data_IF_878260516153
#
_entry.id   IF_878260516153
#
_cell.length_a   1.000
_cell.length_b   1.000
_cell.length_c   1.000
_cell.angle_alpha   90.00
_cell.angle_beta   90.00
_cell.angle_gamma   90.00
#
_symmetry.space_group_name_H-M   'P 1'
#
loop_
_entity.id
_entity.type
_entity.pdbx_description
1 polymer ?
#
# COMPACT_ATOMS: atom_id res chain seq x y z
N UNK A 1 8.80 -52.71 -13.99
CA UNK A 1 8.86 -51.62 -13.90
C UNK A 1 7.36 -51.27 -13.69
N UNK A 2 7.40 -50.16 -13.08
CA UNK A 2 6.57 -49.30 -12.30
C UNK A 2 6.86 -47.93 -13.27
N UNK A 3 5.60 -46.86 -13.87
CA UNK A 3 6.45 -45.41 -14.23
C UNK A 3 6.04 -44.67 -13.50
N UNK A 4 6.96 -43.88 -13.24
CA UNK A 4 7.58 -42.70 -12.48
C UNK A 4 6.21 -41.54 -12.57
N UNK A 5 5.73 -41.77 -11.01
CA UNK A 5 4.94 -39.95 -10.98
C UNK A 5 5.62 -39.19 -10.88
N UNK A 6 5.99 -38.52 -11.86
CA UNK A 6 6.20 -37.05 -11.20
C UNK A 6 5.70 -36.49 -9.95
N UNK A 7 5.73 -35.92 -9.16
CA UNK A 7 5.08 -35.14 -8.34
C UNK A 7 4.78 -33.45 -9.29
N UNK A 8 3.58 -33.10 -8.92
CA UNK A 8 3.20 -31.83 -9.30
C UNK A 8 3.61 -31.39 -8.06
N UNK A 9 4.81 -30.01 -8.44
CA UNK A 9 4.77 -29.10 -7.24
C UNK A 9 3.82 -27.83 -7.58
N UNK A 10 3.33 -27.91 -6.23
CA UNK A 10 2.14 -27.23 -6.29
C UNK A 10 2.79 -25.23 -6.72
N UNK A 11 1.85 -25.10 -7.92
CA UNK A 11 1.76 -23.82 -7.97
C UNK A 11 1.44 -23.09 -6.98
N UNK A 12 2.35 -22.24 -6.38
CA UNK A 12 2.17 -21.16 -5.39
C UNK A 12 0.76 -20.38 -5.10
N UNK A 13 -0.10 -20.48 -4.41
CA UNK A 13 -1.36 -19.50 -4.79
C UNK A 13 -0.65 -18.20 -4.71
N UNK A 14 -1.03 -17.46 -5.85
CA UNK A 14 -0.63 -16.36 -6.44
C UNK A 14 -1.95 -15.63 -5.80
N UNK A 15 -1.60 -14.48 -4.31
CA UNK A 15 -2.51 -14.27 -4.24
C UNK A 15 -3.11 -13.11 -4.88
N UNK A 16 -4.64 -12.92 -4.58
CA UNK A 16 -5.24 -12.17 -6.11
C UNK A 16 -4.36 -10.77 -5.74
N UNK A 17 -4.46 -9.87 -7.14
CA UNK A 17 -3.99 -8.58 -7.25
C UNK A 17 -4.75 -7.75 -5.98
N UNK A 18 -4.03 -6.77 -5.47
CA UNK A 18 -5.02 -5.63 -4.50
C UNK A 18 -5.74 -5.16 -5.46
N UNK A 19 -7.05 -5.19 -4.70
CA UNK A 19 -8.36 -3.93 -5.33
C UNK A 19 -8.71 -3.55 -4.15
N UNK A 20 -8.93 -1.87 -4.65
CA UNK A 20 -9.87 -1.31 -3.83
C UNK A 20 -10.93 -1.99 -2.88
N UNK A 21 -10.94 -1.58 -1.70
CA UNK A 21 -12.81 -2.03 -0.54
C UNK A 21 -12.77 -1.14 0.30
N UNK A 22 -14.20 -0.73 0.40
CA UNK A 22 -14.43 0.03 1.44
C UNK A 22 -13.90 -0.44 3.32
N UNK A 23 -13.31 -1.64 3.14
CA UNK A 23 -12.44 -2.33 4.19
C UNK A 23 -11.02 -0.95 4.37
N UNK A 24 -10.78 -0.07 3.45
CA UNK A 24 -9.64 0.73 3.62
C UNK A 24 -10.20 2.12 3.97
N UNK A 25 -11.39 2.16 4.24
CA UNK A 25 -11.89 3.66 4.48
C UNK A 25 -11.73 3.79 5.89
N UNK A 26 -11.17 4.89 6.35
CA UNK A 26 -10.76 5.66 7.69
C UNK A 26 -11.30 6.32 8.27
N UNK A 27 -12.43 7.37 6.97
CA UNK A 27 -13.47 8.49 7.53
C UNK A 27 -12.60 9.60 7.21
N UNK A 28 -11.36 10.26 7.10
CA UNK A 28 -11.02 10.87 6.99
C UNK A 28 -10.96 11.35 5.38
N UNK A 29 -11.40 11.78 4.74
CA UNK A 29 -11.60 11.80 2.90
C UNK A 29 -10.32 12.88 2.36
N UNK A 30 -9.32 13.10 2.85
CA UNK A 30 -7.78 13.53 2.12
C UNK A 30 -7.60 12.15 1.87
N UNK A 31 -7.56 11.81 3.39
CA UNK A 31 -6.60 10.09 3.55
C UNK A 31 -7.01 9.10 3.05
N UNK A 32 -8.38 8.77 2.73
CA UNK A 32 -9.12 7.74 2.03
C UNK A 32 -9.13 7.91 0.55
N UNK A 33 -8.91 8.89 0.38
CA UNK A 33 -8.21 9.51 -1.29
C UNK A 33 -7.27 8.85 -1.52
N UNK A 34 -5.83 9.59 -1.06
CA UNK A 34 -4.51 9.23 -1.37
C UNK A 34 -4.07 7.44 -1.05
N UNK A 35 -5.43 6.58 -0.10
CA UNK A 35 -4.96 5.34 0.08
C UNK A 35 -5.86 4.41 -1.52
N UNK A 36 -7.22 5.28 -2.05
CA UNK A 36 -7.21 4.28 -3.26
C UNK A 36 -6.59 5.11 -3.62
N UNK A 37 -5.63 5.91 -4.19
CA UNK A 37 -4.60 6.17 -4.96
C UNK A 37 -3.56 4.89 -4.78
N UNK A 38 -3.39 4.66 -3.71
CA UNK A 38 -2.57 4.08 -3.90
C UNK A 38 -2.45 2.52 -3.76
N UNK A 39 -3.86 2.15 -3.63
CA UNK A 39 -4.05 0.76 -4.27
C UNK A 39 -4.19 0.34 -5.54
N UNK A 40 -4.66 1.19 -6.08
CA UNK A 40 -5.00 1.54 -7.99
C UNK A 40 -3.27 1.24 -8.80
N UNK A 41 -2.33 1.64 -7.79
CA UNK A 41 -0.76 2.09 -8.40
C UNK A 41 -0.34 0.43 -8.23
N UNK A 42 -0.61 0.14 -7.23
CA UNK A 42 0.03 -1.34 -6.16
C UNK A 42 -0.78 -2.22 -7.06
N UNK A 43 -1.88 -2.43 -7.52
CA UNK A 43 -2.82 -2.94 -8.66
C UNK A 43 -2.45 -3.18 -10.05
N UNK A 44 -1.90 -1.72 -10.52
CA UNK A 44 -1.75 -1.66 -11.90
C UNK A 44 0.36 -2.31 -12.07
N UNK A 45 0.88 -1.90 -10.52
CA UNK A 45 1.97 -2.69 -10.66
C UNK A 45 2.23 -4.44 -10.32
N UNK A 46 0.89 -4.96 -10.09
CA UNK A 46 1.17 -6.22 -10.11
C UNK A 46 0.36 -7.00 -11.42
N UNK A 47 -0.06 -6.32 -12.24
CA UNK A 47 -1.03 -6.42 -13.22
C UNK A 47 -0.43 -6.29 -14.49
N UNK A 48 0.59 -5.17 -14.57
CA UNK A 48 0.49 -4.31 -16.05
C UNK A 48 0.86 -5.37 -16.38
N UNK A 49 1.55 -4.96 -18.25
CA UNK A 49 2.76 -5.83 -18.43
C UNK A 49 3.92 -4.96 -18.32
N UNK A 50 5.23 -6.31 -18.30
CA UNK A 50 6.56 -5.47 -17.49
C UNK A 50 6.77 -4.40 -18.43
N UNK A 51 6.58 -4.45 -19.75
CA UNK A 51 7.37 -3.09 -20.19
C UNK A 51 6.30 -1.54 -19.43
N UNK A 52 6.01 -1.52 -19.05
CA UNK A 52 4.97 -0.36 -18.25
C UNK A 52 5.41 -0.55 -16.90
N UNK A 53 6.25 -1.25 -16.33
CA UNK A 53 6.39 -1.42 -14.87
C UNK A 53 7.75 -0.27 -14.56
N UNK A 54 8.30 0.77 -15.39
CA UNK A 54 9.63 1.70 -15.16
C UNK A 54 8.17 2.87 -15.04
N UNK A 55 7.51 2.89 -15.92
CA UNK A 55 6.24 4.55 -15.70
C UNK A 55 5.64 4.47 -14.64
N UNK A 56 4.84 2.93 -14.17
CA UNK A 56 4.21 2.87 -13.29
C UNK A 56 5.11 2.38 -11.60
N UNK A 57 6.46 2.48 -11.95
CA UNK A 57 7.04 2.75 -10.54
C UNK A 57 7.25 3.93 -10.14
N UNK A 58 7.65 5.05 -11.56
CA UNK A 58 7.90 6.27 -11.12
C UNK A 58 6.57 6.87 -10.77
N UNK A 59 5.56 6.64 -11.19
CA UNK A 59 4.27 7.06 -10.79
C UNK A 59 3.62 6.92 -9.61
N UNK A 60 3.94 5.33 -8.53
CA UNK A 60 3.62 5.23 -7.32
C UNK A 60 4.59 5.70 -6.42
N UNK A 61 6.02 5.62 -6.75
CA UNK A 61 7.15 6.29 -6.17
C UNK A 61 6.82 8.07 -5.74
N UNK A 62 6.61 9.01 -6.98
CA UNK A 62 5.84 10.05 -6.73
C UNK A 62 4.00 10.02 -5.86
N UNK A 63 3.27 9.62 -5.63
CA UNK A 63 1.84 9.16 -5.02
C UNK A 63 2.44 8.98 -3.68
N UNK A 64 3.57 8.11 -3.64
CA UNK A 64 3.76 7.37 -1.80
C UNK A 64 5.02 8.68 -1.40
N UNK A 65 5.29 9.47 -2.08
CA UNK A 65 6.06 10.93 -1.66
C UNK A 65 5.28 11.76 -1.32
N UNK A 66 3.85 11.85 -2.28
CA UNK A 66 2.94 13.07 -1.60
C UNK A 66 2.37 12.24 -0.79
N UNK A 67 1.81 11.26 -0.39
CA UNK A 67 1.05 10.42 0.23
C UNK A 67 1.61 10.52 1.71
N UNK A 68 2.98 10.11 2.03
CA UNK A 68 3.47 10.08 3.34
C UNK A 68 4.10 11.23 3.46
N UNK A 69 4.18 12.69 2.98
CA UNK A 69 4.35 13.94 2.89
C UNK A 69 3.26 14.61 3.81
N UNK A 70 1.95 14.23 3.28
CA UNK A 70 0.64 14.52 3.88
C UNK A 70 0.46 14.35 5.39
N UNK A 71 0.51 12.96 5.25
CA UNK A 71 0.37 12.23 6.52
C UNK A 71 1.58 12.49 7.57
N UNK A 72 2.72 13.00 7.24
CA UNK A 72 3.92 13.23 8.29
C UNK A 72 3.55 14.65 8.64
N UNK A 73 2.72 15.47 7.48
CA UNK A 73 2.46 17.13 7.80
C UNK A 73 1.56 17.01 8.85
N UNK A 74 1.04 16.53 8.59
CA UNK A 74 -0.41 16.38 9.32
C UNK A 74 0.10 15.71 10.71
N UNK A 75 0.48 14.71 11.10
CA UNK A 75 1.51 14.50 12.20
C UNK A 75 1.93 15.47 13.00
N UNK A 76 2.83 16.39 12.36
CA UNK A 76 4.29 17.56 12.97
C UNK A 76 2.93 18.30 13.07
N UNK A 77 1.95 19.07 12.64
CA UNK A 77 1.43 20.01 12.66
C UNK A 77 0.32 20.13 13.75
N UNK A 78 -0.02 18.78 13.72
CA UNK A 78 -1.37 18.44 15.18
C UNK A 78 -0.49 17.85 16.28
N UNK A 79 0.97 17.71 16.10
CA UNK A 79 1.89 17.12 17.48
C UNK A 79 0.95 16.01 17.47
N UNK A 80 1.23 14.75 16.65
CA UNK A 80 0.27 13.53 16.80
C UNK A 80 1.46 12.97 17.46
N UNK A 81 1.18 11.77 18.97
CA UNK A 81 2.04 11.60 19.51
C UNK A 81 2.78 10.25 18.78
N UNK A 82 1.95 9.56 18.45
CA UNK A 82 3.12 8.47 17.14
C UNK A 82 3.71 8.71 16.36
N UNK A 83 4.16 9.84 15.46
CA UNK A 83 4.55 10.32 14.61
C UNK A 83 6.09 8.97 14.66
N UNK A 84 6.81 9.10 15.11
CA UNK A 84 7.97 8.37 15.03
C UNK A 84 8.18 7.22 14.60
N UNK A 85 7.23 6.24 15.07
CA UNK A 85 7.36 4.89 14.15
C UNK A 85 6.13 4.27 12.58
N UNK A 86 5.49 6.18 13.25
CA UNK A 86 5.01 6.08 11.57
C UNK A 86 5.61 6.82 10.18
N UNK A 87 6.73 7.24 10.60
CA UNK A 87 7.13 8.26 9.80
C UNK A 87 8.58 6.76 9.46
N UNK A 88 8.96 5.66 10.27
CA UNK A 88 9.99 5.46 9.94
C UNK A 88 9.65 4.27 8.94
N UNK A 89 8.42 3.40 9.30
CA UNK A 89 7.83 2.48 7.98
C UNK A 89 7.79 3.15 6.60
N UNK A 90 7.21 4.42 6.67
CA UNK A 90 7.22 5.29 5.47
C UNK A 90 8.54 5.19 4.85
N UNK A 91 9.47 5.72 5.96
CA UNK A 91 10.88 5.73 5.16
C UNK A 91 11.60 4.40 4.56
N UNK A 92 10.83 3.21 5.19
CA UNK A 92 11.23 1.86 4.73
C UNK A 92 10.29 1.56 3.49
N UNK A 93 9.59 1.93 3.25
CA UNK A 93 8.59 1.91 2.01
C UNK A 93 9.85 2.27 0.39
N UNK A 94 10.03 3.79 1.01
CA UNK A 94 10.84 5.05 0.38
C UNK A 94 11.79 4.42 -0.05
N UNK A 95 12.72 3.88 0.86
CA UNK A 95 13.99 3.12 0.22
C UNK A 95 13.46 2.18 -0.35
N UNK A 96 12.73 1.17 -0.44
CA UNK A 96 12.61 -0.08 -1.12
C UNK A 96 12.67 0.06 -2.41
N UNK A 97 11.30 1.54 -2.46
CA UNK A 97 11.21 1.68 -3.81
C UNK A 97 12.35 2.13 -4.78
N UNK A 98 13.00 3.14 -3.96
CA UNK A 98 14.00 3.56 -4.85
C UNK A 98 15.35 2.18 -5.02
N UNK A 99 15.18 1.53 -4.42
CA UNK A 99 16.11 0.15 -4.86
C UNK A 99 15.75 -0.44 -6.04
N UNK A 100 14.59 -0.86 -5.86
CA UNK A 100 13.62 -1.13 -6.85
C UNK A 100 13.76 -0.74 -8.24
N UNK A 101 13.54 0.38 -8.20
CA UNK A 101 13.83 1.47 -9.39
C UNK A 101 15.38 0.95 -10.22
N UNK A 102 16.19 0.93 -9.22
CA UNK A 102 17.53 1.07 -10.25
C UNK A 102 17.76 -0.27 -10.19
N UNK A 103 17.45 -1.66 -9.89
CA UNK A 103 17.37 -3.06 -10.19
C UNK A 103 16.61 -3.18 -11.08
N UNK A 104 15.07 -2.68 -11.56
CA UNK A 104 14.09 -2.42 -12.84
C UNK A 104 14.63 -2.23 -14.08
N UNK A 105 15.60 -0.74 -13.78
CA UNK A 105 16.27 -0.32 -14.88
C UNK A 105 17.44 -1.27 -15.65
N UNK A 106 17.57 -2.25 -15.02
CA UNK A 106 18.48 -3.70 -15.49
C UNK A 106 17.75 -4.26 -15.93
N UNK A 107 16.14 -4.29 -16.21
CA UNK A 107 15.70 -5.75 -16.94
C UNK A 107 15.20 -6.56 -15.82
N UNK A 108 15.23 -6.26 -14.50
CA UNK A 108 14.72 -7.29 -13.73
C UNK A 108 13.19 -6.56 -12.99
N UNK A 109 12.38 -7.18 -13.92
CA UNK A 109 10.73 -6.69 -13.66
C UNK A 109 10.06 -7.90 -12.55
N UNK A 110 11.17 -8.84 -12.25
CA UNK A 110 10.41 -9.94 -10.88
C UNK A 110 10.55 -9.38 -9.74
N UNK A 111 11.57 -8.52 -9.77
CA UNK A 111 11.71 -7.05 -8.42
C UNK A 111 11.03 -6.34 -8.03
N UNK A 112 10.13 -5.97 -8.91
CA UNK A 112 9.32 -4.82 -9.31
C UNK A 112 8.20 -5.59 -8.50
N UNK A 113 8.40 -6.71 -9.26
CA UNK A 113 6.80 -7.19 -8.90
C UNK A 113 6.41 -8.20 -7.41
N UNK A 114 7.85 -8.02 -6.85
CA UNK A 114 8.09 -8.76 -5.82
C UNK A 114 7.54 -7.68 -4.46
N UNK A 115 8.00 -6.00 -5.55
CA UNK A 115 7.57 -5.37 -4.31
C UNK A 115 5.83 -4.42 -4.27
N UNK A 116 5.91 -4.97 -5.48
CA UNK A 116 4.12 -4.13 -5.45
C UNK A 116 3.24 -5.79 -4.64
N UNK A 117 3.96 -7.24 -4.38
CA UNK A 117 3.33 -8.03 -3.59
C UNK A 117 3.71 -7.41 -2.23
N UNK A 118 4.89 -6.99 -1.65
CA UNK A 118 5.07 -6.76 -0.45
C UNK A 118 4.35 -5.54 0.11
N UNK A 119 3.92 -4.38 -0.90
CA UNK A 119 2.74 -3.61 -0.75
C UNK A 119 1.80 -3.91 -0.48
N UNK A 120 1.13 -4.73 -0.89
CA UNK A 120 -0.08 -5.49 -1.17
C UNK A 120 -0.18 -6.29 0.00
N UNK A 121 0.71 -6.38 0.94
CA UNK A 121 0.63 -7.07 2.23
C UNK A 121 0.93 -6.20 3.06
N UNK A 122 1.70 -5.50 2.91
CA UNK A 122 2.31 -4.35 4.21
C UNK A 122 0.59 -3.43 4.63
N UNK A 123 0.45 -2.87 3.41
CA UNK A 123 -0.76 -1.18 3.55
C UNK A 123 -1.93 -2.01 3.96
N UNK A 124 -2.64 -2.62 4.47
CA UNK A 124 -4.17 -3.01 5.40
C UNK A 124 -3.04 -2.90 6.44
N UNK A 125 -2.22 -3.37 7.12
CA UNK A 125 -2.10 -3.74 8.49
C UNK A 125 -1.63 -2.36 9.09
N UNK A 126 -0.81 -1.51 8.12
CA UNK A 126 -0.45 -0.02 8.27
C UNK A 126 -1.93 1.13 8.10
N UNK A 127 -2.89 0.74 7.59
CA UNK A 127 -4.08 1.51 7.14
C UNK A 127 -4.71 1.23 8.51
N UNK A 128 -4.92 -0.19 8.83
CA UNK A 128 -5.39 -0.56 10.20
C UNK A 128 -5.04 0.28 11.59
N UNK A 129 -3.95 0.65 11.57
CA UNK A 129 -3.30 0.18 13.03
C UNK A 129 -2.67 1.35 12.85
N UNK A 130 -1.66 2.27 12.01
CA UNK A 130 -1.49 3.38 12.18
C UNK A 130 -2.34 4.77 11.59
N UNK A 131 -2.54 4.46 10.42
CA UNK A 131 -3.32 5.39 9.46
C UNK A 131 -4.48 5.59 10.16
N UNK A 132 -5.05 4.43 10.73
CA UNK A 132 -6.60 4.58 11.22
C UNK A 132 -6.71 5.70 13.12
N UNK A 133 -5.25 5.69 13.13
CA UNK A 133 -5.16 6.69 14.34
C UNK A 133 -4.75 7.80 13.66
N UNK A 134 -4.12 8.19 13.19
CA UNK A 134 -3.88 9.91 12.41
C UNK A 134 -5.26 10.20 11.87
N UNK A 135 -6.18 9.73 10.85
CA UNK A 135 -7.84 10.06 10.62
C UNK A 135 -8.38 10.28 11.77
N UNK A 136 -8.36 9.28 12.76
CA UNK A 136 -9.13 9.74 14.17
C UNK A 136 -9.21 10.73 15.19
N UNK A 137 -7.55 11.02 14.90
CA UNK A 137 -6.88 12.17 15.69
C UNK A 137 -7.55 13.78 14.40
N UNK A 138 -7.47 13.72 12.97
CA UNK A 138 -7.83 14.50 12.20
C UNK A 138 -9.44 14.70 12.10
N UNK A 139 -9.90 14.36 12.05
CA UNK A 139 -11.21 13.96 13.11
C UNK A 139 -11.51 14.38 13.77
N UNK A 140 -10.96 14.05 14.73
CA UNK A 140 -11.20 14.87 16.29
C UNK A 140 -10.67 16.53 16.19
N UNK A 141 -9.90 16.29 15.89
CA UNK A 141 -9.21 18.42 15.75
C UNK A 141 -10.05 18.90 14.78
N UNK A 142 -10.92 18.25 13.51
CA UNK A 142 -11.81 19.28 12.60
C UNK A 142 -13.12 19.37 13.07
N UNK A 143 -13.63 18.22 13.93
CA UNK A 143 -15.48 17.87 13.92
C UNK A 143 -15.88 17.85 15.30
N UNK A 144 -14.68 17.65 16.19
CA UNK A 144 -15.07 17.78 17.61
C UNK A 144 -15.32 15.89 18.19
N UNK A 145 -15.44 14.77 17.45
CA UNK A 145 -15.63 13.33 17.20
C UNK A 145 -14.47 12.92 16.47
N UNK A 146 -14.67 11.22 16.79
CA UNK A 146 -13.92 10.38 16.12
C UNK A 146 -15.04 9.90 14.70
N UNK A 147 -14.43 10.09 13.09
CA UNK A 147 -15.31 9.35 12.54
C UNK A 147 -15.82 8.14 12.35
N UNK A 148 -17.58 8.41 11.72
CA UNK A 148 -18.05 7.35 11.73
C UNK A 148 -18.46 6.78 10.08
N UNK A 149 -17.39 5.11 9.79
CA UNK A 149 -17.36 4.90 8.82
C UNK A 149 -18.49 3.75 8.63
N UNK A 150 -19.38 3.89 7.47
CA UNK A 150 -20.00 2.76 6.97
C UNK A 150 -19.57 2.50 5.56
N UNK A 151 -18.98 1.42 6.10
CA UNK A 151 -18.01 0.32 5.23
C UNK A 151 -19.28 -0.76 4.07
N UNK A 152 -19.12 -0.50 2.82
CA UNK A 152 -20.06 -1.33 2.28
C UNK A 152 -20.09 -2.54 1.19
N UNK A 153 -20.57 -3.11 1.19
CA UNK A 153 -20.08 -4.64 0.66
C UNK A 153 -18.20 -4.96 1.17
N UNK A 154 -17.79 -5.32 2.22
CA UNK A 154 -17.39 -5.93 2.62
C UNK A 154 -17.65 -7.23 2.26
N UNK A 155 -16.76 -7.86 0.98
CA UNK A 155 -17.00 -9.67 0.90
C UNK A 155 -16.26 -10.29 2.41
N UNK A 156 -17.04 -10.96 2.80
CA UNK A 156 -16.02 -12.07 3.66
C UNK A 156 -15.45 -12.81 2.82
N UNK A 157 -13.95 -12.89 3.06
CA UNK A 157 -12.97 -14.05 2.75
C UNK A 157 -13.18 -15.64 3.03
#
# INVERSE_FOLDING_TARGET
>A
MPPTETPDTPIADVAAPMQWSDAYLLGYGPMDALHEEFVTLVHQLQTAPDADLPGLLDAFAEHAQRHFSEEEAWMEETNFPARGCHADEHAAVMKSVQEVREVLAQGRSDVCRSLAQALADWFPGHADYLDSALSHWMCKRRLGGKPVVIRRNLQKS
#
